data_IF_213052799128
#
_entry.id   IF_213052799128
#
_cell.length_a   1.000
_cell.length_b   1.000
_cell.length_c   1.000
_cell.angle_alpha   90.00
_cell.angle_beta   90.00
_cell.angle_gamma   90.00
#
_symmetry.space_group_name_H-M   'P 1'
#
loop_
_entity.id
_entity.type
_entity.pdbx_description
1 polymer ?
#
# COMPACT_ATOMS: atom_id res chain seq x y z
N UNK A 1 -12.31 14.61 5.75
CA UNK A 1 -12.32 15.03 4.99
C UNK A 1 -12.01 13.76 4.06
N UNK A 2 -10.98 13.30 3.66
CA UNK A 2 -10.78 12.21 2.83
C UNK A 2 -12.14 11.05 3.40
N UNK A 3 -12.17 10.62 4.39
CA UNK A 3 -13.63 9.90 4.37
C UNK A 3 -15.16 10.40 4.13
N UNK A 4 -14.84 11.46 4.08
CA UNK A 4 -16.65 11.86 3.24
C UNK A 4 -16.39 11.67 1.72
N UNK A 5 -15.32 11.70 1.50
CA UNK A 5 -14.85 11.69 -0.22
C UNK A 5 -15.42 10.06 -0.52
N UNK A 6 -14.73 8.90 0.42
CA UNK A 6 -15.00 7.79 0.07
C UNK A 6 -16.84 7.33 0.51
N UNK A 7 -16.92 8.09 1.45
CA UNK A 7 -18.57 7.95 1.93
C UNK A 7 -19.49 8.48 0.62
N UNK A 8 -19.25 9.60 -0.09
CA UNK A 8 -20.26 9.85 -1.28
C UNK A 8 -20.55 9.05 -2.34
N UNK A 9 -19.55 7.41 -2.41
CA UNK A 9 -19.26 6.83 -3.38
C UNK A 9 -20.08 5.40 -3.14
N UNK A 10 -20.09 5.05 -1.80
CA UNK A 10 -20.97 3.89 -1.41
C UNK A 10 -22.06 3.42 -2.17
N UNK A 11 -22.91 4.03 -2.47
CA UNK A 11 -24.17 4.15 -3.54
C UNK A 11 -23.59 2.81 -4.49
N UNK A 12 -22.67 3.38 -5.38
CA UNK A 12 -22.53 3.21 -6.59
C UNK A 12 -21.29 1.61 -6.35
N UNK A 13 -20.90 1.36 -5.41
CA UNK A 13 -20.07 0.22 -5.01
C UNK A 13 -21.15 -1.29 -4.57
N UNK A 14 -22.28 -0.74 -4.60
CA UNK A 14 -23.16 -2.03 -4.33
C UNK A 14 -23.25 -3.28 -5.60
N UNK A 15 -23.19 -4.04 -4.85
CA UNK A 15 -23.26 -5.53 -5.50
C UNK A 15 -24.63 -6.22 -6.11
N UNK A 16 -25.19 -6.85 -7.38
CA UNK A 16 -26.33 -6.96 -7.76
C UNK A 16 -27.19 -7.76 -6.26
N UNK A 17 -26.49 -8.43 -4.98
CA UNK A 17 -27.39 -8.76 -3.99
C UNK A 17 -27.60 -8.03 -2.89
N UNK A 18 -27.43 -6.45 -3.42
CA UNK A 18 -27.93 -5.05 -2.35
C UNK A 18 -26.87 -4.59 -0.76
N UNK A 19 -25.75 -6.12 -1.21
CA UNK A 19 -24.60 -5.71 -0.16
C UNK A 19 -23.44 -4.72 -0.96
N UNK A 20 -22.47 -4.20 -0.43
CA UNK A 20 -21.38 -4.04 -0.78
C UNK A 20 -20.34 -4.83 -1.34
N UNK A 21 -20.15 -4.45 -2.60
CA UNK A 21 -19.42 -5.16 -3.73
C UNK A 21 -17.80 -5.55 -3.37
N UNK A 22 -17.20 -7.14 -3.23
CA UNK A 22 -15.93 -6.98 -2.47
C UNK A 22 -14.85 -6.27 -3.16
N UNK A 23 -14.97 -5.93 -4.49
CA UNK A 23 -14.56 -5.53 -5.95
C UNK A 23 -15.10 -4.61 -6.56
N UNK A 24 -14.29 -3.65 -6.93
CA UNK A 24 -14.88 -2.27 -7.80
C UNK A 24 -14.98 -3.19 -9.62
N UNK A 25 -14.40 -4.05 -9.24
CA UNK A 25 -14.79 -4.21 -10.76
C UNK A 25 -15.89 -5.81 -10.83
N UNK A 26 -16.44 -6.15 -9.71
CA UNK A 26 -17.73 -6.55 -9.28
C UNK A 26 -18.92 -6.18 -8.44
N UNK A 27 -19.24 -5.29 -8.63
CA UNK A 27 -20.11 -3.77 -8.57
C UNK A 27 -21.15 -4.22 -9.57
N UNK A 28 -22.50 -3.58 -9.55
CA UNK A 28 -23.40 -3.80 -10.58
C UNK A 28 -23.10 -2.86 -11.57
N UNK A 29 -22.44 -1.92 -11.48
CA UNK A 29 -21.91 -0.83 -12.60
C UNK A 29 -20.88 -0.61 -12.44
N UNK A 30 -20.02 -1.56 -13.32
CA UNK A 30 -18.25 -1.65 -12.88
C UNK A 30 -17.64 -0.40 -13.06
N UNK A 31 -18.00 0.08 -14.56
CA UNK A 31 -17.72 1.40 -15.60
C UNK A 31 -18.02 2.74 -14.22
N UNK A 32 -19.31 2.99 -13.54
CA UNK A 32 -19.56 4.18 -12.68
C UNK A 32 -19.34 3.94 -11.67
N UNK A 33 -18.77 2.82 -11.20
CA UNK A 33 -17.66 2.26 -9.12
C UNK A 33 -16.21 2.82 -9.91
N UNK A 34 -15.83 2.49 -10.88
CA UNK A 34 -14.47 2.69 -11.10
C UNK A 34 -14.66 4.49 -11.41
N UNK A 35 -15.47 4.92 -12.46
CA UNK A 35 -15.26 6.50 -12.00
C UNK A 35 -15.44 7.55 -11.16
N UNK A 36 -16.56 6.75 -10.44
CA UNK A 36 -16.95 7.12 -8.72
C UNK A 36 -15.58 7.24 -7.95
N UNK A 37 -14.49 5.76 -7.67
CA UNK A 37 -13.85 5.62 -7.09
C UNK A 37 -12.31 6.39 -7.66
N UNK A 38 -11.98 6.65 -9.44
CA UNK A 38 -11.42 7.57 -9.60
C UNK A 38 -11.72 8.63 -9.13
N UNK A 39 -12.85 9.63 -8.98
CA UNK A 39 -13.11 10.92 -9.05
C UNK A 39 -12.87 11.32 -7.72
N UNK A 40 -12.69 10.03 -6.78
CA UNK A 40 -12.71 9.84 -5.23
C UNK A 40 -11.34 9.98 -4.47
N UNK A 41 -10.69 9.35 -5.34
CA UNK A 41 -9.01 9.25 -5.36
C UNK A 41 -8.57 10.72 -5.78
N UNK A 42 -8.93 11.42 -6.82
CA UNK A 42 -8.31 12.36 -7.36
C UNK A 42 -8.58 13.28 -6.07
N UNK A 43 -10.40 13.53 -5.58
CA UNK A 43 -10.32 14.29 -5.01
C UNK A 43 -9.31 13.97 -3.39
N UNK A 44 -9.38 12.88 -3.07
CA UNK A 44 -8.76 12.55 -1.90
C UNK A 44 -7.30 12.83 -1.93
N UNK A 45 -6.64 12.67 -3.28
CA UNK A 45 -4.75 13.33 -3.50
C UNK A 45 -5.03 14.32 -3.42
N UNK A 46 -6.11 15.31 -3.84
CA UNK A 46 -5.96 16.97 -3.74
C UNK A 46 -5.82 17.13 -2.23
N UNK A 47 -6.46 16.74 -1.63
CA UNK A 47 -6.63 17.25 0.08
C UNK A 47 -5.10 16.41 0.92
N UNK A 48 -4.98 15.43 0.13
CA UNK A 48 -3.34 14.90 0.79
C UNK A 48 -2.40 15.72 0.46
N UNK A 49 -2.18 15.69 -0.41
CA UNK A 49 -1.04 16.99 -1.23
C UNK A 49 -1.19 18.37 -0.34
N UNK A 50 -2.31 18.37 -0.60
CA UNK A 50 -2.32 20.20 0.49
C UNK A 50 -2.22 20.01 1.97
N UNK A 51 -2.48 18.41 2.73
CA UNK A 51 -1.63 18.23 3.81
C UNK A 51 -0.14 18.35 4.04
N UNK A 52 0.19 17.62 2.70
CA UNK A 52 1.45 17.02 2.63
C UNK A 52 2.52 18.57 2.67
N UNK A 53 1.85 19.99 1.96
CA UNK A 53 2.59 21.09 1.76
C UNK A 53 2.65 21.42 3.29
N UNK A 54 1.72 21.70 4.53
CA UNK A 54 1.60 22.10 5.51
C UNK A 54 2.13 21.10 6.50
N UNK A 55 2.49 19.87 6.40
CA UNK A 55 3.08 18.85 7.67
C UNK A 55 4.06 18.37 6.61
N UNK A 56 4.45 17.09 6.35
CA UNK A 56 5.39 15.95 5.90
C UNK A 56 5.01 15.31 4.21
N UNK A 57 5.29 14.99 3.73
CA UNK A 57 4.83 14.09 2.31
C UNK A 57 4.18 12.55 3.20
N UNK A 58 4.54 12.25 4.17
CA UNK A 58 4.54 10.65 5.29
C UNK A 58 3.10 11.06 5.62
N UNK A 59 2.51 12.46 5.91
CA UNK A 59 1.20 12.66 6.38
C UNK A 59 0.12 12.56 5.32
N UNK A 60 0.27 13.06 4.30
CA UNK A 60 -0.41 13.37 3.40
C UNK A 60 -1.02 12.08 2.40
N UNK A 61 0.10 11.04 3.43
CA UNK A 61 0.11 9.67 2.45
C UNK A 61 -0.77 8.94 3.43
N UNK A 62 -0.76 9.10 5.11
CA UNK A 62 -1.22 8.60 6.04
C UNK A 62 -2.57 9.07 5.49
N UNK A 63 -3.41 10.32 5.64
CA UNK A 63 -4.46 10.73 5.63
C UNK A 63 -5.46 10.41 4.38
N UNK A 64 -4.53 9.82 3.03
CA UNK A 64 -5.28 9.23 2.05
C UNK A 64 -5.29 7.65 2.91
N UNK A 65 -4.22 7.12 2.69
CA UNK A 65 -4.64 5.47 3.31
C UNK A 65 -5.68 5.50 4.64
N UNK A 66 -5.77 5.82 5.34
CA UNK A 66 -6.54 6.42 6.76
C UNK A 66 -8.47 6.38 5.70
N UNK A 67 -8.46 7.24 5.05
CA UNK A 67 -9.78 7.40 4.53
C UNK A 67 -9.97 6.15 3.19
N UNK A 68 -9.23 5.42 2.29
CA UNK A 68 -9.11 4.12 1.87
C UNK A 68 -9.57 3.18 2.92
N UNK A 69 -8.43 3.02 3.85
CA UNK A 69 -9.16 2.23 5.25
C UNK A 69 -10.23 1.71 5.59
N UNK A 70 -10.71 3.29 5.30
CA UNK A 70 -12.10 3.33 5.80
C UNK A 70 -13.12 2.71 5.12
N UNK A 71 -13.03 3.21 3.44
CA UNK A 71 -13.77 2.53 2.63
C UNK A 71 -13.20 0.83 3.13
N UNK A 72 -12.33 0.09 2.88
CA UNK A 72 -11.93 -1.03 2.99
C UNK A 72 -13.16 -1.79 4.14
N UNK A 73 -12.97 -1.23 5.00
CA UNK A 73 -13.62 -1.92 6.14
C UNK A 73 -15.06 -1.77 6.07
N UNK A 74 -15.81 -1.18 4.94
CA UNK A 74 -17.23 -1.28 4.43
C UNK A 74 -17.61 -2.09 3.30
N UNK A 75 -16.14 -2.73 2.95
CA UNK A 75 -16.30 -3.68 1.87
C UNK A 75 -16.89 -5.18 2.02
N UNK A 76 -17.21 -6.10 1.41
CA UNK A 76 -17.26 -7.51 1.64
C UNK A 76 -16.01 -7.98 1.60
N UNK A 77 -15.96 -9.52 2.06
CA UNK A 77 -14.78 -10.10 2.41
C UNK A 77 -14.25 -10.95 0.91
N UNK A 78 -13.31 -11.48 1.52
CA UNK A 78 -12.87 -12.39 -0.03
C UNK A 78 -13.85 -13.74 -0.08
N UNK A 79 -14.35 -14.16 1.24
CA UNK A 79 -15.48 -15.22 0.96
C UNK A 79 -16.41 -14.65 -0.19
N UNK A 80 -17.02 -13.40 0.06
CA UNK A 80 -17.71 -13.00 -1.20
C UNK A 80 -17.35 -13.18 -2.57
N UNK A 81 -15.79 -12.77 -3.23
CA UNK A 81 -15.36 -12.93 -4.09
C UNK A 81 -14.57 -14.22 -4.79
N UNK A 82 -15.05 -15.71 -3.63
CA UNK A 82 -14.72 -16.92 -4.35
C UNK A 82 -15.61 -17.04 -4.33
N UNK A 83 -17.09 -17.04 -3.50
CA UNK A 83 -18.58 -17.92 -3.86
C UNK A 83 -19.39 -17.12 -5.21
N UNK A 84 -18.80 -15.95 -5.64
CA UNK A 84 -19.69 -15.39 -6.46
C UNK A 84 -19.00 -14.44 -7.60
N UNK A 85 -17.65 -14.38 -7.20
CA UNK A 85 -17.24 -13.36 -8.37
C UNK A 85 -15.15 -13.95 -8.56
N UNK A 86 -14.67 -13.81 -9.45
CA UNK A 86 -13.38 -14.08 -10.01
C UNK A 86 -12.19 -13.88 -9.78
N UNK A 87 -11.23 -14.80 -9.10
CA UNK A 87 -9.85 -14.82 -8.75
C UNK A 87 -8.88 -13.81 -9.34
N UNK A 88 -9.32 -13.79 -11.26
CA UNK A 88 -8.59 -13.63 -11.68
C UNK A 88 -8.88 -12.01 -12.03
N UNK A 89 -10.27 -11.19 -11.74
CA UNK A 89 -10.10 -10.18 -11.52
C UNK A 89 -10.06 -9.14 -10.69
N UNK A 90 -10.08 -9.94 -9.36
CA UNK A 90 -8.96 -10.00 -7.72
C UNK A 90 -7.60 -9.64 -8.14
N UNK A 91 -7.17 -10.39 -9.03
CA UNK A 91 -5.33 -10.37 -9.09
C UNK A 91 -5.50 -9.22 -10.39
N UNK A 92 -6.11 -8.76 -11.36
CA UNK A 92 -6.34 -7.77 -12.29
C UNK A 92 -5.90 -6.08 -11.00
N UNK A 93 -7.32 -6.20 -10.72
CA UNK A 93 -7.19 -5.08 -9.58
C UNK A 93 -6.62 -4.51 -8.99
N UNK A 94 -5.61 -6.03 -8.06
CA UNK A 94 -4.55 -5.50 -7.43
C UNK A 94 -3.42 -4.75 -8.37
N UNK A 95 -3.29 -5.55 -9.77
CA UNK A 95 -2.43 -4.81 -10.58
C UNK A 95 -2.60 -3.45 -10.75
N UNK A 96 -3.74 -3.44 -11.17
CA UNK A 96 -4.44 -1.48 -11.17
C UNK A 96 -4.13 -1.38 -10.32
N UNK A 97 -4.39 -1.37 -8.90
CA UNK A 97 -3.94 -0.79 -7.23
C UNK A 97 -2.45 -0.63 -7.03
N UNK A 98 -1.89 -1.26 -8.04
CA UNK A 98 0.19 -1.14 -7.79
C UNK A 98 0.64 0.15 -8.70
N UNK A 99 -0.29 0.35 -9.77
CA UNK A 99 -0.17 1.74 -10.61
C UNK A 99 -0.70 2.72 -9.88
N UNK A 100 -2.18 2.65 -9.29
CA UNK A 100 -2.60 3.93 -9.10
C UNK A 100 -1.57 4.02 -7.26
N UNK A 101 -1.75 3.86 -6.66
CA UNK A 101 -0.35 3.50 -5.78
C UNK A 101 0.80 4.63 -6.17
N UNK A 102 1.33 3.80 -6.67
CA UNK A 102 2.94 4.44 -7.32
C UNK A 102 2.76 5.95 -8.18
N UNK A 103 1.64 6.18 -8.61
CA UNK A 103 1.22 7.61 -9.42
C UNK A 103 0.78 8.65 -8.21
N UNK A 104 -0.29 8.16 -6.90
CA UNK A 104 -0.39 8.63 -6.02
C UNK A 104 0.85 9.35 -5.47
N UNK A 105 1.69 8.79 -4.84
CA UNK A 105 3.37 8.67 -4.32
C UNK A 105 4.14 9.64 -5.00
N UNK A 106 3.92 9.46 -6.32
CA UNK A 106 4.86 10.17 -7.01
C UNK A 106 3.98 12.18 -7.19
N UNK A 107 2.64 12.28 -7.64
CA UNK A 107 2.15 13.37 -6.96
C UNK A 107 1.98 14.00 -5.65
N UNK A 108 2.06 12.74 -5.09
CA UNK A 108 1.97 13.60 -3.68
C UNK A 108 3.97 14.39 -3.20
N UNK A 109 4.76 13.33 -3.69
CA UNK A 109 6.11 13.85 -3.49
C UNK A 109 6.80 14.86 -4.04
N UNK A 110 5.73 14.72 -5.22
CA UNK A 110 5.95 16.27 -6.50
C UNK A 110 4.98 17.83 -5.38
N UNK A 111 4.48 17.35 -4.79
CA UNK A 111 3.73 18.46 -4.14
C UNK A 111 4.17 18.59 -3.23
N UNK A 112 4.78 17.82 -2.14
CA UNK A 112 5.21 18.70 -0.94
C UNK A 112 7.03 18.05 -0.70
N UNK A 113 7.79 18.06 -1.75
CA UNK A 113 9.05 17.38 -1.69
C UNK A 113 9.61 16.25 -1.31
N UNK A 114 10.46 15.79 -1.62
CA UNK A 114 11.21 13.95 -1.05
C UNK A 114 10.41 13.30 -0.15
N UNK A 115 10.44 12.20 0.07
CA UNK A 115 9.52 11.63 1.24
C UNK A 115 10.38 11.53 2.24
N UNK A 116 11.45 11.24 1.91
CA UNK A 116 12.45 10.57 3.22
C UNK A 116 14.18 11.67 2.60
N UNK A 117 15.05 11.93 3.68
CA UNK A 117 16.29 12.72 3.03
C UNK A 117 16.62 11.67 2.57
N UNK A 118 17.44 11.35 1.07
CA UNK A 118 18.15 10.70 0.91
C UNK A 118 19.67 10.46 1.76
N UNK A 119 20.37 9.11 2.07
CA UNK A 119 21.98 9.63 2.46
C UNK A 119 22.68 8.67 1.61
N UNK A 120 23.14 10.53 1.34
CA UNK A 120 23.84 10.54 0.20
C UNK A 120 25.49 11.12 0.46
N UNK A 121 26.33 10.62 0.15
CA UNK A 121 27.74 11.28 0.20
C UNK A 121 27.91 12.68 -0.42
N UNK A 122 28.63 13.22 -0.01
CA UNK A 122 28.74 14.95 -0.35
C UNK A 122 29.41 14.71 -1.45
N UNK A 123 28.48 15.57 -2.52
CA UNK A 123 28.87 15.57 -4.51
C UNK A 123 28.39 14.51 -5.05
N UNK A 124 27.64 13.30 -4.51
CA UNK A 124 26.73 12.09 -5.16
C UNK A 124 25.59 12.54 -5.99
N UNK A 125 25.46 12.38 -6.86
CA UNK A 125 23.94 12.50 -7.55
C UNK A 125 22.87 11.34 -6.79
N UNK A 126 21.87 12.02 -6.32
CA UNK A 126 20.67 10.79 -6.34
C UNK A 126 20.51 10.12 -7.34
N UNK A 127 20.45 8.97 -6.74
CA UNK A 127 19.78 7.84 -7.56
C UNK A 127 19.04 7.47 -8.64
N UNK A 128 18.40 7.42 -9.42
CA UNK A 128 17.50 7.63 -10.30
C UNK A 128 16.46 6.23 -9.35
N UNK A 129 15.19 7.06 -9.06
CA UNK A 129 13.99 6.15 -8.38
C UNK A 129 13.44 4.99 -8.87
N UNK A 130 13.50 4.77 -10.19
CA UNK A 130 12.71 4.12 -11.37
C UNK A 130 13.72 3.04 -11.60
N UNK A 131 15.03 3.34 -12.34
CA UNK A 131 15.76 2.08 -12.91
C UNK A 131 17.45 1.97 -12.10
N UNK A 132 17.76 2.65 -11.10
CA UNK A 132 18.77 2.28 -10.13
C UNK A 132 18.74 0.71 -9.35
N UNK A 133 19.64 0.44 -9.22
CA UNK A 133 19.94 -1.21 -8.20
C UNK A 133 19.50 -0.93 -7.46
N UNK A 134 19.77 -0.01 -6.49
CA UNK A 134 19.00 0.92 -5.27
C UNK A 134 17.62 1.11 -5.26
N UNK A 135 16.82 1.38 -6.20
CA UNK A 135 15.96 1.63 -6.84
C UNK A 135 15.12 0.07 -6.57
N UNK A 136 15.43 -0.88 -7.17
CA UNK A 136 14.95 -1.97 -7.61
C UNK A 136 15.10 -3.09 -5.95
N UNK A 137 16.50 -2.35 -5.19
CA UNK A 137 16.38 -3.47 -4.09
C UNK A 137 15.38 -2.75 -3.08
N UNK A 138 15.06 -1.71 -3.37
CA UNK A 138 14.00 -0.70 -2.51
C UNK A 138 12.58 -1.16 -2.71
N UNK A 139 12.47 -1.73 -4.05
CA UNK A 139 11.71 -2.17 -4.42
C UNK A 139 11.20 -3.77 -3.99
N UNK A 140 11.74 -3.92 -3.82
CA UNK A 140 12.02 -5.87 -3.43
C UNK A 140 11.76 -6.21 -1.85
N UNK A 141 12.12 -5.02 -0.69
CA UNK A 141 11.33 -5.13 -0.13
C UNK A 141 9.99 -5.00 -0.07
N UNK A 142 9.20 -4.53 -0.85
CA UNK A 142 8.29 -5.09 -0.78
C UNK A 142 7.44 -6.42 -0.16
N UNK A 143 8.25 -7.29 -0.82
CA UNK A 143 8.04 -8.89 -0.34
C UNK A 143 8.17 -9.04 1.10
N UNK A 144 8.87 -7.91 1.87
CA UNK A 144 8.68 -8.14 3.56
C UNK A 144 7.40 -8.74 3.65
N UNK A 145 6.35 -7.56 3.36
CA UNK A 145 4.96 -7.52 3.50
C UNK A 145 4.48 -8.76 3.37
N UNK A 146 4.24 -9.88 2.64
CA UNK A 146 4.29 -11.00 2.64
C UNK A 146 4.01 -12.28 3.55
N UNK A 147 5.07 -12.42 4.55
CA UNK A 147 5.31 -13.24 5.63
C UNK A 147 4.45 -12.74 6.56
N UNK A 148 4.82 -11.56 6.80
CA UNK A 148 4.14 -10.54 7.80
C UNK A 148 2.29 -10.78 8.02
N UNK A 149 1.65 -10.36 6.18
CA UNK A 149 0.27 -10.38 6.40
C UNK A 149 0.35 -11.89 6.51
N UNK A 150 0.75 -12.96 5.51
CA UNK A 150 0.76 -14.38 6.30
C UNK A 150 0.13 -14.83 7.71
N UNK A 151 1.26 -14.02 8.68
CA UNK A 151 1.32 -14.08 9.75
C UNK A 151 0.14 -13.66 10.72
N UNK A 152 -0.07 -12.55 10.15
CA UNK A 152 -1.36 -11.41 10.91
C UNK A 152 -3.24 -11.58 10.53
N UNK A 153 -2.86 -11.86 8.77
CA UNK A 153 -4.11 -12.12 8.59
C UNK A 153 -4.61 -14.01 8.76
N UNK A 154 -5.01 -14.06 10.45
CA UNK A 154 -5.86 -15.30 10.59
C UNK A 154 -6.90 -15.78 10.08
N UNK A 155 -8.04 -14.69 10.35
CA UNK A 155 -9.43 -14.77 9.99
C UNK A 155 -9.85 -14.14 8.53
N UNK A 156 -11.10 -13.82 8.10
CA UNK A 156 -11.14 -13.18 6.84
C UNK A 156 -11.94 -11.70 7.52
N UNK A 157 -11.83 -11.33 9.00
CA UNK A 157 -12.49 -10.44 9.71
C UNK A 157 -11.34 -9.09 8.42
N UNK A 158 -12.59 -7.97 8.38
CA UNK A 158 -12.01 -7.13 7.67
C UNK A 158 -10.75 -6.45 8.31
N UNK A 159 -11.10 -6.04 9.46
CA UNK A 159 -10.53 -5.38 10.69
C UNK A 159 -8.81 -6.17 10.81
N UNK A 160 -8.90 -7.44 10.76
CA UNK A 160 -7.95 -8.34 10.95
C UNK A 160 -7.28 -7.69 9.58
N UNK A 161 -7.55 -8.87 8.66
CA UNK A 161 -6.90 -8.25 7.44
C UNK A 161 -6.15 -6.68 6.67
N UNK A 162 -7.14 -5.62 6.95
CA UNK A 162 -6.67 -4.52 6.81
C UNK A 162 -5.56 -4.41 7.98
N UNK A 163 -5.17 -4.56 9.41
CA UNK A 163 -4.35 -4.68 10.30
C UNK A 163 -2.87 -5.27 9.55
N UNK A 164 -3.42 -6.61 9.21
CA UNK A 164 -2.53 -7.05 8.86
C UNK A 164 -1.48 -6.82 7.40
N UNK A 165 -2.31 -5.89 6.29
CA UNK A 165 -1.84 -5.04 5.70
C UNK A 165 -0.85 -4.10 5.92
N UNK A 166 -1.40 -3.12 6.83
CA UNK A 166 -0.63 -2.05 7.33
C UNK A 166 0.68 -2.46 8.13
N UNK A 167 1.01 -3.08 9.18
CA UNK A 167 1.86 -4.22 9.65
C UNK A 167 2.73 -4.40 8.57
N UNK A 168 2.25 -5.35 7.69
CA UNK A 168 3.11 -5.84 6.53
C UNK A 168 3.64 -4.59 5.84
N UNK A 169 3.06 -3.84 5.50
CA UNK A 169 3.41 -2.30 4.89
C UNK A 169 4.64 -1.53 5.86
N UNK A 170 3.92 -1.64 6.61
CA UNK A 170 5.21 -1.36 7.89
C UNK A 170 6.72 -1.80 8.28
N UNK A 171 6.70 -3.08 8.22
CA UNK A 171 7.79 -4.35 7.79
C UNK A 171 8.47 -3.67 6.45
N UNK A 172 7.55 -3.63 5.26
CA UNK A 172 8.35 -3.20 4.26
C UNK A 172 9.03 -2.03 4.54
N UNK A 173 8.60 -1.21 4.62
CA UNK A 173 8.97 0.15 4.63
C UNK A 173 10.29 0.21 5.69
N UNK A 174 10.35 -0.70 7.04
CA UNK A 174 11.48 -0.48 7.41
C UNK A 174 12.59 -1.24 6.98
N UNK A 175 12.65 -2.57 6.19
CA UNK A 175 13.56 -3.06 5.29
C UNK A 175 14.19 -2.63 4.86
N UNK A 176 12.89 -2.11 3.29
CA UNK A 176 13.16 -1.29 2.28
C UNK A 176 14.18 0.04 2.31
N UNK A 177 13.85 0.82 4.04
CA UNK A 177 15.25 1.39 4.58
C UNK A 177 16.42 1.47 4.58
N UNK A 178 16.29 0.01 5.28
CA UNK A 178 17.62 -0.38 5.86
C UNK A 178 18.33 -1.02 4.58
N UNK A 179 17.81 -1.40 3.57
CA UNK A 179 19.09 -2.26 2.77
C UNK A 179 18.84 -1.15 1.46
N UNK A 180 17.73 -0.04 1.55
CA UNK A 180 18.64 1.16 0.25
C UNK A 180 18.13 2.55 0.63
N UNK A 181 19.10 3.06 1.52
CA UNK A 181 18.98 4.32 2.22
C UNK A 181 19.17 5.14 1.25
N UNK A 182 19.66 5.41 0.21
CA UNK A 182 19.95 6.35 -0.56
C UNK A 182 18.91 6.45 -2.10
N UNK A 183 17.81 5.98 -1.79
CA UNK A 183 16.61 6.18 -2.90
C UNK A 183 15.64 6.17 -2.74
N UNK A 184 14.65 7.29 -2.81
CA UNK A 184 13.31 7.42 -2.42
C UNK A 184 12.38 6.42 -2.82
N UNK A 185 12.05 6.43 -2.27
CA UNK A 185 10.89 4.84 -2.39
C UNK A 185 9.39 4.48 -2.63
N UNK A 186 9.16 5.58 -3.87
CA UNK A 186 8.29 5.51 -4.37
C UNK A 186 7.95 4.00 -5.20
N UNK A 187 9.10 3.69 -6.08
CA UNK A 187 8.48 1.70 -6.44
C UNK A 187 7.71 1.16 -4.84
N UNK A 188 8.63 1.40 -3.71
CA UNK A 188 8.17 0.77 -2.17
C UNK A 188 6.70 0.59 -2.29
N UNK A 189 5.78 1.41 -2.47
CA UNK A 189 4.72 2.00 -2.44
C UNK A 189 3.69 0.57 -3.52
N UNK A 190 4.59 1.03 -4.73
CA UNK A 190 4.04 0.39 -6.02
C UNK A 190 3.80 -1.58 -5.45
N UNK A 191 5.10 -1.67 -4.94
CA UNK A 191 5.65 -3.06 -5.14
C UNK A 191 5.25 -4.13 -3.89
N UNK A 192 4.35 -3.36 -2.75
CA UNK A 192 3.95 -3.91 -1.61
C UNK A 192 2.71 -4.49 -2.23
N UNK A 193 1.71 -3.35 -2.95
CA UNK A 193 0.21 -3.97 -3.39
C UNK A 193 0.75 -4.76 -4.88
N UNK A 194 1.53 -5.13 -5.81
CA UNK A 194 2.05 -5.88 -7.00
C UNK A 194 2.48 -6.70 -6.15
N UNK A 195 3.35 -7.26 -4.90
CA UNK A 195 3.84 -8.67 -4.55
C UNK A 195 1.92 -9.28 -3.37
N UNK A 196 1.48 -8.31 -3.18
CA UNK A 196 -0.18 -9.12 -2.43
C UNK A 196 -0.80 -9.78 -3.56
N UNK A 197 -0.67 -8.74 -4.76
CA UNK A 197 -1.70 -9.19 -6.08
C UNK A 197 -0.77 -10.55 -6.78
N UNK A 198 0.31 -10.72 -6.84
CA UNK A 198 0.89 -11.82 -6.68
C UNK A 198 0.69 -13.22 -5.98
N UNK A 199 0.77 -12.57 -5.00
CA UNK A 199 0.15 -13.78 -4.32
C UNK A 199 -1.00 -14.24 -3.75
N UNK A 200 -1.97 -13.24 -4.21
CA UNK A 200 -3.34 -14.09 -4.84
C UNK A 200 -3.30 -14.71 -5.98
N UNK A 201 -3.02 -14.04 -6.74
CA UNK A 201 -2.65 -14.97 -7.99
C UNK A 201 -2.00 -16.70 -7.52
N UNK A 202 -1.08 -16.84 -7.42
CA UNK A 202 -0.26 -17.84 -6.56
C UNK A 202 -1.37 -18.82 -6.12
N UNK A 203 -2.01 -17.91 -4.94
CA UNK A 203 -3.13 -18.34 -3.66
C UNK A 203 -4.18 -19.17 -4.85
N UNK A 204 -4.30 -18.71 -6.11
CA UNK A 204 -5.68 -18.99 -6.70
C UNK A 204 -5.54 -20.17 -7.85
N UNK A 205 -4.82 -20.24 -8.03
CA UNK A 205 -3.99 -21.49 -8.97
C UNK A 205 -3.52 -22.70 -8.11
N UNK A 206 -3.57 -22.55 -6.70
CA UNK A 206 -3.05 -23.87 -5.85
C UNK A 206 -4.59 -23.86 -5.30
N UNK A 207 -5.52 -23.40 -5.75
CA UNK A 207 -7.09 -24.05 -5.30
C UNK A 207 -7.31 -24.64 -6.38
N UNK A 208 -7.74 -25.58 -6.70
CA UNK A 208 -9.21 -26.25 -7.74
C UNK A 208 -10.60 -25.35 -7.64
N UNK A 209 -11.01 -25.05 -8.93
CA UNK A 209 -12.26 -24.48 -9.01
C UNK A 209 -13.14 -25.10 -8.57
N UNK A 210 -12.89 -26.99 -8.81
CA UNK A 210 -14.07 -27.33 -8.39
C UNK A 210 -13.83 -27.71 -6.53
N UNK A 211 -12.71 -27.23 -6.32
CA UNK A 211 -12.94 -27.44 -4.44
C UNK A 211 -12.78 -26.30 -3.88
N UNK A 212 -12.95 -25.36 -4.41
CA UNK A 212 -12.82 -23.55 -3.78
C UNK A 212 -14.12 -23.40 -2.89
N UNK A 213 -15.21 -23.91 -3.02
CA UNK A 213 -16.55 -23.76 -1.87
C UNK A 213 -16.03 -24.63 -0.75
N UNK A 214 -15.81 -26.04 -0.37
CA UNK A 214 -15.37 -26.64 0.63
C UNK A 214 -14.21 -25.99 1.11
N UNK A 215 -12.85 -25.88 0.12
CA UNK A 215 -11.77 -24.96 0.80
C UNK A 215 -12.21 -23.74 1.58
N UNK A 216 -13.41 -23.02 1.37
CA UNK A 216 -13.83 -21.70 2.04
C UNK A 216 -14.48 -22.29 3.12
N UNK A 217 -15.42 -23.19 3.20
CA UNK A 217 -16.10 -23.37 4.14
C UNK A 217 -15.74 -24.43 5.31
N UNK A 218 -14.28 -24.92 4.99
CA UNK A 218 -13.06 -25.35 5.70
C UNK A 218 -12.28 -24.68 6.35
N UNK A 219 -12.40 -23.65 5.41
CA UNK A 219 -11.33 -22.25 6.65
C UNK A 219 -9.56 -22.32 5.90
N UNK A 220 -9.63 -23.22 4.62
CA UNK A 220 -8.62 -23.62 3.90
C UNK A 220 -7.89 -22.99 3.06
N UNK A 221 -8.71 -21.29 3.06
CA UNK A 221 -7.77 -20.34 2.02
C UNK A 221 -6.63 -19.68 2.65
N UNK A 222 -5.85 -19.55 1.33
CA UNK A 222 -4.26 -19.07 1.73
C UNK A 222 -4.41 -17.98 2.69
N UNK A 223 -3.66 -17.74 3.71
CA UNK A 223 -3.84 -16.29 4.58
C UNK A 223 -3.59 -15.37 3.66
N UNK A 224 -2.63 -15.07 2.46
CA UNK A 224 -2.22 -14.36 1.61
C UNK A 224 -3.55 -13.92 0.65
N UNK A 225 -4.11 -14.69 0.27
CA UNK A 225 -5.98 -14.46 -0.65
C UNK A 225 -6.68 -13.63 0.49
N UNK A 226 -6.32 -13.21 1.92
CA UNK A 226 -7.47 -12.85 2.41
C UNK A 226 -7.60 -11.44 2.41
N UNK A 227 -6.40 -10.55 2.43
CA UNK A 227 -6.98 -9.29 2.38
C UNK A 227 -7.09 -8.88 0.67
N UNK A 228 -7.87 -7.82 -0.01
CA UNK A 228 -8.20 -7.61 -1.23
C UNK A 228 -7.22 -6.89 -1.30
N UNK A 229 -7.50 -6.37 -2.99
CA UNK A 229 -6.35 -4.83 -3.25
C UNK A 229 -6.66 -3.80 -2.84
N UNK A 230 -7.85 -3.65 -2.42
CA UNK A 230 -7.59 -2.10 -1.69
C UNK A 230 -7.29 -2.08 0.10
N UNK A 231 -7.41 -3.64 0.01
CA UNK A 231 -6.98 -3.74 1.73
C UNK A 231 -5.20 -3.31 1.56
N UNK A 232 -4.12 -4.00 0.67
CA UNK A 232 -2.97 -3.72 0.22
C UNK A 232 -2.94 -2.35 -0.23
N UNK A 233 -3.45 -1.60 -0.71
CA UNK A 233 -3.68 -0.11 -1.14
C UNK A 233 -3.80 0.65 -0.04
N UNK A 234 -4.67 0.30 1.10
CA UNK A 234 -4.59 1.77 1.90
C UNK A 234 -3.55 1.23 3.52
N UNK A 235 -3.47 -0.48 3.42
CA UNK A 235 -2.33 -0.22 4.46
C UNK A 235 -1.07 0.05 4.03
N UNK A 236 -0.60 -0.16 2.63
CA UNK A 236 0.23 0.59 2.00
C UNK A 236 0.89 1.87 2.32
N UNK A 237 -0.45 2.86 1.91
CA UNK A 237 -0.43 4.23 2.06
C UNK A 237 0.00 4.39 3.83
N UNK A 238 -0.63 3.86 4.75
CA UNK A 238 -0.32 3.52 6.40
C UNK A 238 0.27 3.44 6.48
N UNK A 239 1.08 2.20 6.47
CA UNK A 239 2.10 1.49 7.27
C UNK A 239 3.71 1.86 6.53
N UNK A 240 3.65 2.00 4.77
CA UNK A 240 4.89 2.39 4.67
C UNK A 240 5.50 3.78 5.05
N UNK A 241 4.85 4.40 5.42
CA UNK A 241 5.44 5.86 5.83
C UNK A 241 6.04 5.90 7.11
N UNK A 242 5.21 5.24 7.82
CA UNK A 242 5.47 4.45 9.51
C UNK A 242 6.95 3.75 9.21
N UNK A 243 6.80 2.97 8.88
CA UNK A 243 7.99 1.95 8.46
C UNK A 243 9.36 2.84 8.10
N UNK A 244 9.01 3.17 7.00
CA UNK A 244 10.76 4.48 6.52
C UNK A 244 10.91 4.96 7.59
N UNK A 245 9.93 5.74 8.53
CA UNK A 245 10.78 6.72 9.24
C UNK A 245 11.19 5.91 10.13
N UNK A 246 10.50 4.94 10.80
CA UNK A 246 10.90 3.84 11.53
C UNK A 246 12.49 3.05 11.29
N UNK A 247 12.78 2.75 10.02
CA UNK A 247 13.88 2.30 9.21
C UNK A 247 14.64 3.49 9.42
N UNK A 248 14.43 4.53 9.21
CA UNK A 248 15.38 5.99 9.48
C UNK A 248 16.19 6.01 10.76
N UNK A 249 15.34 5.45 11.79
CA UNK A 249 16.33 5.80 13.16
C UNK A 249 17.80 5.03 13.48
N UNK A 250 17.17 3.30 12.74
CA UNK A 250 18.54 2.61 12.87
C UNK A 250 19.65 3.00 12.06
N UNK A 251 19.35 4.17 11.24
CA UNK A 251 21.14 4.29 10.79
C UNK A 251 21.54 5.51 11.27
N UNK A 252 22.35 5.43 11.51
CA UNK A 252 23.54 6.33 12.31
C UNK A 252 23.87 7.45 11.25
N UNK A 253 23.78 8.47 11.74
CA UNK A 253 24.38 9.82 10.80
C UNK A 253 25.88 9.92 11.48
N UNK A 254 27.07 10.07 10.82
CA UNK A 254 28.50 10.11 10.91
C UNK A 254 28.41 11.66 11.06
N UNK A 255 28.15 11.83 11.93
CA UNK A 255 28.45 13.30 12.09
C UNK A 255 30.19 13.62 11.25
N UNK A 256 30.14 14.82 10.90
CA UNK A 256 31.65 15.17 10.06
C UNK A 256 32.47 16.19 11.18
N UNK A 257 31.68 16.51 12.40
CA UNK A 257 32.24 17.34 13.15
C UNK A 257 32.95 16.40 14.34
N UNK A 258 34.32 16.17 13.93
CA UNK A 258 35.04 15.51 14.54
C UNK A 258 35.64 16.91 15.40
N UNK A 259 36.52 16.52 16.37
CA UNK A 259 36.83 18.00 17.39
C UNK A 259 37.66 18.52 16.43
N UNK A 260 38.12 18.76 15.68
CA UNK A 260 39.01 19.99 14.85
C UNK A 260 38.99 21.13 14.68
N UNK A 261 37.71 21.67 14.81
CA UNK A 261 37.17 22.70 15.08
C UNK A 261 37.28 24.02 16.46
N UNK A 262 37.75 23.10 17.17
CA UNK A 262 37.85 23.79 18.67
C UNK A 262 39.34 24.31 18.24
N UNK A 263 40.96 24.08 17.71
CA UNK A 263 41.70 24.68 17.24
C UNK A 263 41.91 25.91 16.65
N UNK A 264 41.05 26.15 15.99
CA UNK A 264 41.31 27.53 14.96
C UNK A 264 40.82 28.75 16.19
N UNK A 265 40.29 28.71 17.14
CA UNK A 265 40.32 29.58 17.88
C UNK A 265 41.36 30.32 19.06
N UNK A 266 42.43 29.89 18.92
CA UNK A 266 43.30 30.49 19.77
C UNK A 266 44.46 30.97 19.42
#
# INVERSE_FOLDING_TARGET
>A
MSIVTFQVIEPTLLSSQGSFGPTILQSQTPAAACLAMLASLVVGTIIAAGVSRCFQCSTGLLVLGIGMGWLALHLQTVTEVALHGSFHLLVLEGLVWSVVILVIAIVIARSAGPMIQPMLDPGEPAPDWAASPEAIKMGAAGLAALPVVWLVAQSPFKGQVLAATIIGSIAAGLVGRLIAPTVQPYLLFATVCLFGALGQWVAGIMIPADQLETTITSGGLPRIALPLPIDYAAGTLIGLPLGLQWGSSFIQKDDPTGPESSAAAS
#
